data_IF_382245538629
#
_entry.id   IF_382245538629
#
_cell.length_a   1.000
_cell.length_b   1.000
_cell.length_c   1.000
_cell.angle_alpha   90.00
_cell.angle_beta   90.00
_cell.angle_gamma   90.00
#
_symmetry.space_group_name_H-M   'P 1'
#
loop_
_entity.id
_entity.type
_entity.pdbx_description
1 polymer ?
#
# COMPACT_ATOMS: atom_id res chain seq x y z
N UNK A 1 3.43 -4.80 -2.30
CA UNK A 1 3.89 -5.24 -3.22
C UNK A 1 4.52 -6.02 -3.01
N UNK A 2 5.50 -5.56 -2.16
CA UNK A 2 6.69 -6.60 -1.93
C UNK A 2 6.38 -7.85 -0.77
N UNK A 3 5.26 -7.82 -0.02
CA UNK A 3 4.85 -9.09 1.13
C UNK A 3 4.43 -9.95 -0.30
N UNK A 4 3.41 -9.59 -1.07
CA UNK A 4 2.84 -10.39 -2.28
C UNK A 4 3.79 -10.91 -3.12
N UNK A 5 4.93 -10.33 -3.61
CA UNK A 5 6.46 -11.10 -4.38
C UNK A 5 7.36 -11.80 -3.34
N UNK A 6 7.29 -11.65 -2.26
CA UNK A 6 7.72 -12.69 -1.28
C UNK A 6 7.24 -14.02 -0.93
N UNK A 7 5.69 -13.98 -0.91
CA UNK A 7 4.87 -15.16 -0.42
C UNK A 7 5.66 -16.05 -1.05
N UNK A 8 6.14 -16.73 -2.16
CA UNK A 8 6.66 -18.03 -2.66
C UNK A 8 7.84 -18.08 -2.84
N UNK A 9 8.60 -16.88 -1.72
CA UNK A 9 9.98 -17.39 -1.57
C UNK A 9 10.14 -18.02 -0.09
N UNK A 10 8.73 -17.89 0.89
CA UNK A 10 8.82 -18.21 2.58
C UNK A 10 8.29 -19.57 2.28
N UNK A 11 9.68 -20.75 2.99
CA UNK A 11 8.98 -21.77 3.18
C UNK A 11 7.71 -22.10 4.39
N UNK A 12 6.71 -22.99 4.22
CA UNK A 12 5.76 -22.50 5.10
C UNK A 12 5.30 -21.90 5.45
N UNK A 13 4.51 -20.87 4.86
CA UNK A 13 3.73 -19.47 4.98
C UNK A 13 2.91 -19.98 5.71
N UNK A 14 2.12 -19.51 6.71
CA UNK A 14 0.66 -20.15 7.32
C UNK A 14 -0.24 -18.91 6.65
N UNK A 15 0.50 -17.84 6.83
CA UNK A 15 -0.59 -16.27 6.34
C UNK A 15 0.32 -15.18 6.15
N UNK A 16 -0.53 -14.44 5.96
CA UNK A 16 -0.26 -13.19 5.48
C UNK A 16 -0.93 -11.45 5.34
N UNK A 17 -0.46 -10.69 6.72
CA UNK A 17 -1.43 -9.49 6.16
C UNK A 17 -1.04 -8.47 5.61
N UNK A 18 -1.47 -8.51 4.42
CA UNK A 18 -1.53 -6.56 4.34
C UNK A 18 -2.13 -5.65 4.57
N UNK A 19 -1.68 -4.87 4.91
CA UNK A 19 -2.09 -3.41 5.38
C UNK A 19 -1.36 -2.58 4.68
N UNK A 20 -2.52 -1.33 4.44
CA UNK A 20 -1.89 -0.06 3.93
C UNK A 20 -1.54 0.31 1.68
N UNK A 21 -2.80 -0.85 1.32
CA UNK A 21 -2.37 -1.18 0.14
C UNK A 21 -3.59 -1.36 -0.41
N UNK A 22 -3.01 -1.52 -1.58
CA UNK A 22 -3.92 -1.34 -3.07
C UNK A 22 -3.70 -2.16 -3.96
N UNK A 23 -4.59 -2.52 -4.93
CA UNK A 23 -4.41 -2.80 -6.19
C UNK A 23 -4.10 -1.94 -7.54
N UNK A 24 -3.18 -1.99 -7.96
CA UNK A 24 -2.91 -0.56 -9.44
C UNK A 24 -3.50 -0.95 -10.56
N UNK A 25 -3.97 -0.26 -11.13
CA UNK A 25 -4.82 -0.61 -12.58
C UNK A 25 -3.49 -0.32 -13.60
N UNK A 26 -3.70 -1.43 -14.50
CA UNK A 26 -2.61 -1.00 -15.39
C UNK A 26 -2.63 0.47 -16.20
N UNK A 27 -3.62 1.02 -16.47
CA UNK A 27 -4.10 2.56 -16.83
C UNK A 27 -2.95 3.53 -16.15
N UNK A 28 -3.23 2.64 -14.77
CA UNK A 28 -2.66 3.94 -13.58
C UNK A 28 -1.38 3.67 -13.57
N UNK A 29 -0.39 2.37 -13.77
CA UNK A 29 0.72 2.33 -13.97
C UNK A 29 1.64 2.90 -15.32
N UNK A 30 0.95 2.43 -16.41
CA UNK A 30 1.76 3.48 -17.84
C UNK A 30 1.32 4.99 -17.77
N UNK A 31 0.60 5.49 -17.00
CA UNK A 31 0.27 6.88 -16.92
C UNK A 31 1.43 7.12 -16.06
N UNK A 32 1.64 6.77 -14.82
CA UNK A 32 3.30 7.34 -14.35
C UNK A 32 4.20 6.94 -15.06
N UNK A 33 4.32 5.77 -15.63
CA UNK A 33 5.40 4.99 -16.40
C UNK A 33 6.04 6.40 -17.09
N UNK A 34 4.84 6.63 -18.33
CA UNK A 34 5.06 8.10 -19.01
C UNK A 34 5.87 9.41 -18.48
N UNK A 35 4.99 9.36 -16.94
CA UNK A 35 5.09 10.90 -16.64
C UNK A 35 6.52 10.66 -16.06
N UNK A 36 7.37 9.55 -15.44
CA UNK A 36 8.67 9.66 -15.09
C UNK A 36 9.63 9.15 -16.38
N UNK A 37 9.15 8.54 -16.91
CA UNK A 37 9.78 8.61 -18.38
C UNK A 37 9.74 10.36 -19.16
N UNK A 38 9.53 11.18 -19.30
CA UNK A 38 8.83 12.43 -19.39
C UNK A 38 10.12 13.03 -18.43
N UNK A 39 9.94 12.64 -16.74
CA UNK A 39 10.87 13.55 -16.02
C UNK A 39 12.10 13.34 -16.02
N UNK A 40 12.44 12.33 -16.42
CA UNK A 40 13.93 11.32 -16.90
C UNK A 40 14.43 12.49 -18.26
N UNK A 41 13.81 11.78 -19.21
CA UNK A 41 14.38 12.14 -20.52
C UNK A 41 13.78 13.57 -21.31
N UNK A 42 13.11 14.38 -20.42
CA UNK A 42 13.00 15.82 -21.26
C UNK A 42 13.35 17.09 -20.01
N UNK A 43 13.03 16.97 -18.91
CA UNK A 43 13.31 17.77 -17.92
C UNK A 43 14.70 17.12 -16.69
N UNK A 44 15.65 16.02 -17.36
CA UNK A 44 16.43 15.47 -16.51
C UNK A 44 16.29 15.67 -14.81
N UNK A 45 15.15 15.38 -14.46
CA UNK A 45 14.69 15.05 -13.03
C UNK A 45 14.62 13.44 -12.59
N UNK A 46 15.85 13.49 -12.32
CA UNK A 46 16.61 12.14 -11.18
C UNK A 46 15.98 11.99 -9.83
N UNK A 47 16.23 13.43 -9.07
CA UNK A 47 16.16 13.35 -7.86
C UNK A 47 14.70 14.25 -7.36
N UNK A 48 13.97 14.00 -6.28
CA UNK A 48 12.75 14.82 -6.44
C UNK A 48 12.05 14.50 -7.33
N UNK A 49 11.75 13.63 -7.61
CA UNK A 49 10.20 13.24 -9.00
C UNK A 49 8.81 14.35 -8.15
N UNK A 50 8.68 15.24 -9.41
CA UNK A 50 7.18 15.52 -9.23
C UNK A 50 5.82 14.47 -9.17
N UNK A 51 6.13 13.52 -9.50
CA UNK A 51 5.37 12.15 -9.54
C UNK A 51 5.33 11.85 -7.53
N UNK A 52 6.41 12.36 -7.13
CA UNK A 52 5.88 12.03 -5.32
C UNK A 52 5.10 13.35 -4.95
N UNK A 53 5.43 14.50 -5.43
CA UNK A 53 4.60 15.37 -4.61
C UNK A 53 3.15 15.78 -5.38
N UNK A 54 3.06 14.64 -6.80
CA UNK A 54 1.70 14.98 -6.97
C UNK A 54 0.43 14.25 -6.33
N UNK A 55 1.67 12.42 -6.23
CA UNK A 55 1.07 11.53 -5.44
C UNK A 55 0.38 11.68 -3.91
N UNK A 56 1.13 12.68 -3.13
CA UNK A 56 1.45 13.09 -1.76
C UNK A 56 0.14 13.97 -1.50
N UNK A 57 0.15 14.82 -2.15
CA UNK A 57 -0.80 15.98 -2.33
C UNK A 57 -2.50 15.32 -2.67
N UNK A 58 -2.30 14.56 -3.71
CA UNK A 58 -3.50 13.47 -3.86
C UNK A 58 -4.01 13.14 -2.73
N UNK A 59 -3.23 12.41 -1.70
CA UNK A 59 -4.16 11.96 -0.62
C UNK A 59 -4.32 12.80 0.42
N UNK A 60 -3.44 13.88 0.60
CA UNK A 60 -4.01 14.28 1.74
C UNK A 60 -4.81 15.41 1.30
N UNK A 61 -5.28 15.74 0.06
CA UNK A 61 -6.50 16.64 -0.14
C UNK A 61 -7.59 15.35 -0.26
N UNK A 62 -7.95 14.42 -0.10
CA UNK A 62 -8.94 13.75 0.70
C UNK A 62 -9.47 14.31 1.76
N UNK A 63 -8.68 14.71 2.62
CA UNK A 63 -9.00 15.40 4.46
C UNK A 63 -9.51 17.18 4.01
N UNK A 64 -10.13 17.77 4.75
CA UNK A 64 -10.50 18.98 4.03
C UNK A 64 -10.15 19.68 5.46
N UNK A 65 -9.44 20.55 4.87
CA UNK A 65 -8.24 21.41 6.16
C UNK A 65 -6.94 20.50 6.30
N UNK A 66 -6.17 19.83 5.82
CA UNK A 66 -5.31 19.09 6.19
C UNK A 66 -4.47 19.78 7.26
N UNK A 67 -3.52 19.44 8.72
CA UNK A 67 -3.03 20.29 9.23
C UNK A 67 -1.75 20.17 8.89
N UNK A 68 -1.16 19.39 8.25
CA UNK A 68 -0.14 19.00 7.54
C UNK A 68 0.11 18.27 6.23
N UNK A 69 1.42 18.02 5.09
CA UNK A 69 1.44 17.52 4.11
C UNK A 69 1.28 15.57 4.52
N UNK A 70 1.10 14.95 5.50
CA UNK A 70 1.22 13.98 6.03
C UNK A 70 -0.16 13.41 6.80
N UNK A 71 -0.90 14.32 7.18
CA UNK A 71 -2.49 13.89 7.76
C UNK A 71 -2.79 12.51 7.29
N UNK A 72 -2.99 12.20 5.96
CA UNK A 72 -3.46 11.09 5.84
C UNK A 72 -3.05 9.60 6.26
N UNK A 73 -2.26 9.74 6.82
CA UNK A 73 -1.46 8.82 7.54
C UNK A 73 -2.24 7.91 8.94
N UNK A 74 -2.15 8.93 9.80
CA UNK A 74 -2.86 8.49 10.40
C UNK A 74 -3.92 9.88 10.89
N UNK A 75 -5.07 9.78 12.62
CA UNK A 75 -5.68 10.09 12.88
C UNK A 75 -5.07 11.16 13.98
N UNK A 76 -4.34 10.57 15.11
CA UNK A 76 -3.55 10.77 16.25
C UNK A 76 -2.40 11.99 15.47
N UNK A 77 -2.41 13.30 15.60
CA UNK A 77 -1.13 13.91 15.36
C UNK A 77 0.01 13.60 15.93
N UNK A 78 0.53 13.17 17.37
CA UNK A 78 1.29 12.72 17.44
C UNK A 78 2.48 12.03 16.95
N UNK A 79 1.66 11.08 15.79
CA UNK A 79 1.80 9.74 15.21
C UNK A 79 2.29 10.69 13.63
N UNK A 80 1.43 11.50 13.54
CA UNK A 80 1.89 12.55 12.20
C UNK A 80 2.92 13.37 12.38
N UNK A 81 3.38 14.02 13.97
CA UNK A 81 4.17 14.44 14.09
C UNK A 81 5.91 13.74 13.90
N UNK A 82 5.56 12.91 14.95
CA UNK A 82 7.35 11.57 14.57
C UNK A 82 7.73 11.67 13.61
N UNK A 83 6.10 10.95 12.49
CA UNK A 83 6.31 10.99 10.88
C UNK A 83 7.25 11.91 10.41
N UNK A 84 7.03 13.28 10.55
CA UNK A 84 7.37 14.85 10.34
C UNK A 84 8.93 14.80 10.66
N UNK A 85 8.98 14.49 11.99
CA UNK A 85 10.55 14.89 13.04
C UNK A 85 11.66 13.93 12.35
N UNK A 86 11.19 12.52 11.76
CA UNK A 86 12.20 11.70 11.77
C UNK A 86 12.66 11.54 10.14
N UNK A 87 14.19 11.99 10.18
CA UNK A 87 15.22 12.67 8.87
C UNK A 87 14.55 11.27 7.95
N UNK A 88 14.15 9.70 8.09
CA UNK A 88 14.20 8.79 7.62
C UNK A 88 12.89 8.41 6.89
N UNK A 89 12.16 9.60 6.97
CA UNK A 89 10.51 9.72 6.88
C UNK A 89 10.09 11.08 6.26
N UNK A 90 9.05 11.01 5.17
CA UNK A 90 8.50 12.09 4.73
C UNK A 90 9.56 12.55 3.34
N UNK A 91 11.11 12.28 3.18
CA UNK A 91 11.65 12.18 2.02
C UNK A 91 11.27 12.08 1.01
N UNK A 92 11.19 13.10 -0.60
CA UNK A 92 11.37 13.33 -1.60
C UNK A 92 12.00 11.66 -2.54
N UNK A 93 11.41 10.98 -2.88
CA UNK A 93 11.52 9.96 -3.74
C UNK A 93 12.52 10.23 -5.07
N UNK A 94 13.33 9.63 -5.31
CA UNK A 94 13.89 9.73 -7.10
C UNK A 94 12.83 9.02 -7.95
N UNK A 95 13.10 9.61 -9.01
CA UNK A 95 12.52 8.65 -10.11
C UNK A 95 12.73 7.29 -10.21
N UNK A 96 14.14 6.90 -9.65
CA UNK A 96 14.29 5.41 -9.95
C UNK A 96 13.68 4.40 -8.93
N UNK A 97 13.20 4.67 -7.92
CA UNK A 97 12.62 4.45 -6.51
C UNK A 97 11.33 4.68 -7.30
N UNK A 98 10.25 5.51 -7.71
CA UNK A 98 9.44 5.37 -8.52
C UNK A 98 9.36 4.55 -9.24
N UNK A 99 9.98 4.16 -10.22
CA UNK A 99 10.17 3.35 -11.50
C UNK A 99 10.21 1.71 -10.87
N UNK A 100 11.14 1.31 -9.71
CA UNK A 100 10.72 0.33 -9.29
C UNK A 100 9.39 0.02 -8.47
N UNK A 101 8.53 0.54 -7.62
CA UNK A 101 7.90 0.95 -7.21
C UNK A 101 6.42 0.29 -8.45
N UNK A 102 6.25 1.21 -9.27
CA UNK A 102 6.03 0.59 -10.59
C UNK A 102 5.92 -0.58 -11.36
N UNK A 103 7.31 -1.46 -10.69
CA UNK A 103 7.61 -2.39 -11.59
C UNK A 103 7.57 -3.36 -10.52
N UNK A 104 7.28 -3.32 -9.46
CA UNK A 104 6.69 -3.59 -8.10
C UNK A 104 5.02 -4.04 -8.23
N UNK A 105 4.37 -2.97 -8.78
CA UNK A 105 3.07 -2.96 -9.29
C UNK A 105 2.55 -3.70 -10.58
N UNK A 106 3.61 -3.37 -11.28
CA UNK A 106 3.51 -4.66 -12.45
C UNK A 106 3.63 -6.13 -12.12
N UNK A 107 4.42 -6.59 -11.28
CA UNK A 107 4.54 -8.32 -10.95
C UNK A 107 3.61 -8.44 -10.19
N UNK A 108 2.51 -7.79 -9.11
CA UNK A 108 1.66 -8.00 -8.54
C UNK A 108 0.29 -8.48 -9.46
N UNK A 109 0.07 -7.90 -10.70
CA UNK A 109 -0.76 -8.46 -11.24
C UNK A 109 -0.33 -9.56 -12.50
N UNK A 110 1.28 -9.92 -12.49
CA UNK A 110 1.38 -11.07 -13.48
C UNK A 110 0.35 -12.44 -12.38
N UNK A 111 0.27 -13.28 -13.34
CA UNK A 111 -0.06 -14.57 -13.16
C UNK A 111 1.10 -15.02 -12.16
N UNK A 112 2.30 -15.29 -12.79
CA UNK A 112 3.26 -15.94 -12.81
C UNK A 112 3.69 -15.37 -11.39
N UNK A 113 3.75 -14.86 -10.62
CA UNK A 113 3.34 -14.20 -9.13
C UNK A 113 3.23 -14.97 -8.10
N UNK A 114 1.99 -15.51 -8.38
CA UNK A 114 1.20 -16.33 -7.66
C UNK A 114 1.63 -18.11 -7.57
N UNK A 115 2.33 -18.29 -8.94
CA UNK A 115 2.66 -19.59 -9.05
C UNK A 115 3.19 -20.54 -8.23
N UNK A 116 2.81 -21.62 -7.06
CA UNK A 116 3.78 -22.53 -6.42
C UNK A 116 3.19 -21.86 -5.08
N UNK A 117 2.81 -20.79 -4.71
CA UNK A 117 2.03 -20.63 -3.34
C UNK A 117 0.87 -21.07 -3.08
N UNK A 118 0.89 -21.97 -2.09
CA UNK A 118 -0.04 -22.70 -1.18
C UNK A 118 -1.59 -21.76 -1.43
N UNK A 119 -2.37 -22.73 -2.21
CA UNK A 119 -3.77 -21.58 -2.65
C UNK A 119 -4.32 -21.91 -0.87
N UNK A 120 -4.74 -22.43 0.04
CA UNK A 120 -5.08 -22.44 1.59
C UNK A 120 -4.30 -21.29 2.25
N UNK A 121 -3.15 -20.80 1.85
CA UNK A 121 -2.16 -19.89 2.83
C UNK A 121 -3.86 -18.96 3.06
N UNK A 122 -3.67 -18.44 4.51
CA UNK A 122 -4.26 -17.47 5.09
C UNK A 122 -3.98 -15.85 4.42
N UNK A 123 -4.92 -15.04 3.79
CA UNK A 123 -4.68 -13.69 4.10
C UNK A 123 -5.80 -12.76 4.49
N UNK A 124 -5.39 -12.26 5.34
CA UNK A 124 -5.70 -11.12 6.02
C UNK A 124 -5.15 -9.44 5.08
N UNK A 125 -6.24 -8.91 4.86
CA UNK A 125 -6.50 -7.94 3.94
C UNK A 125 -7.33 -6.66 4.99
N UNK A 126 -6.34 -5.89 5.41
CA UNK A 126 -6.67 -4.79 6.20
C UNK A 126 -6.09 -3.29 6.07
N UNK A 127 -7.27 -2.36 6.08
CA UNK A 127 -7.71 -1.15 6.33
C UNK A 127 -8.03 -0.45 6.92
N UNK A 128 -7.13 0.90 7.24
CA UNK A 128 -8.85 2.23 7.31
C UNK A 128 -9.47 2.44 6.47
N UNK A 129 -11.25 2.72 6.88
CA UNK A 129 -11.79 3.18 5.84
C UNK A 129 -11.74 4.88 5.81
N UNK A 130 -10.73 5.41 6.58
CA UNK A 130 -10.14 6.87 5.74
C UNK A 130 -8.90 6.64 5.48
N UNK A 131 -8.75 5.82 4.73
CA UNK A 131 -7.47 5.71 4.40
C UNK A 131 -7.43 5.99 2.74
N UNK A 132 -6.95 6.84 2.34
CA UNK A 132 -7.09 7.91 0.79
C UNK A 132 -6.53 6.40 -0.36
N UNK A 133 -5.80 5.83 0.33
CA UNK A 133 -4.62 4.29 -0.57
C UNK A 133 -5.76 3.71 -1.17
N UNK A 134 -7.18 3.28 -0.09
CA UNK A 134 -7.78 2.29 -0.20
C UNK A 134 -8.93 2.67 -1.77
N UNK A 135 -9.00 3.79 -2.34
CA UNK A 135 -9.57 3.70 -3.32
C UNK A 135 -9.30 3.83 -4.64
N UNK A 136 -7.45 3.92 -4.49
CA UNK A 136 -6.43 3.88 -5.43
C UNK A 136 -6.24 2.51 -6.45
N UNK A 137 -6.02 2.86 -7.84
CA UNK A 137 -6.13 2.40 -8.92
C UNK A 137 -7.48 1.00 -8.79
N UNK A 138 -7.60 -0.53 -8.67
CA UNK A 138 -8.80 -1.14 -8.40
C UNK A 138 -9.17 -1.06 -7.39
N UNK A 139 -8.95 -0.42 -6.32
CA UNK A 139 -8.97 -0.11 -4.93
C UNK A 139 -9.10 -1.11 -4.19
N UNK A 140 -9.01 -1.08 -2.39
CA UNK A 140 -9.12 -2.55 -1.50
C UNK A 140 -9.73 -3.64 -2.01
N UNK A 141 -11.09 -3.13 -2.90
CA UNK A 141 -12.12 -4.32 -2.93
C UNK A 141 -11.92 -4.63 -4.17
N UNK A 142 -10.97 -4.17 -5.10
CA UNK A 142 -10.49 -4.68 -6.41
C UNK A 142 -9.56 -6.08 -5.79
N UNK A 143 -8.26 -5.60 -4.98
CA UNK A 143 -7.54 -5.87 -4.25
C UNK A 143 -8.39 -7.38 -3.67
N UNK A 144 -9.15 -7.35 -2.89
CA UNK A 144 -10.00 -8.38 -2.49
C UNK A 144 -10.33 -9.42 -2.92
N UNK A 145 -11.07 -9.11 -4.13
CA UNK A 145 -11.47 -9.92 -5.47
C UNK A 145 -10.73 -10.29 -6.07
N UNK A 146 -9.29 -9.92 -6.32
CA UNK A 146 -8.37 -10.44 -6.82
C UNK A 146 -7.96 -11.33 -6.52
N UNK A 147 -7.81 -11.32 -4.82
CA UNK A 147 -6.65 -12.19 -4.46
C UNK A 147 -7.90 -13.36 -3.70
N UNK A 148 -8.84 -13.04 -4.15
CA UNK A 148 -10.18 -14.41 -3.95
C UNK A 148 -10.36 -15.21 -5.12
N UNK A 149 -9.70 -14.49 -6.61
CA UNK A 149 -9.75 -15.77 -7.56
C UNK A 149 -8.44 -16.60 -6.92
N UNK A 150 -7.76 -16.51 -6.29
CA UNK A 150 -6.13 -17.02 -6.25
C UNK A 150 -5.99 -18.11 -4.96
N UNK A 151 -6.47 -17.39 -3.63
CA UNK A 151 -6.47 -18.39 -2.25
C UNK A 151 -8.30 -18.18 -2.26
N UNK A 152 -8.24 -19.44 -0.74
CA UNK A 152 -9.60 -19.93 -0.53
C UNK A 152 -9.73 -19.21 0.25
N UNK A 153 -8.69 -18.47 1.48
CA UNK A 153 -8.82 -17.96 2.76
C UNK A 153 -8.57 -16.47 2.61
N UNK A 154 -9.21 -15.89 1.92
CA UNK A 154 -9.26 -14.37 2.19
C UNK A 154 -10.28 -13.54 2.98
N UNK A 155 -9.67 -12.98 3.59
CA UNK A 155 -10.43 -12.00 4.46
C UNK A 155 -10.00 -10.85 4.57
N UNK A 156 -10.77 -9.85 4.33
CA UNK A 156 -10.87 -8.16 4.43
C UNK A 156 -11.66 -7.53 5.53
N UNK A 157 -10.54 -7.00 6.38
CA UNK A 157 -11.11 -5.88 7.33
C UNK A 157 -10.69 -4.45 7.17
N UNK A 158 -12.08 -3.93 7.28
CA UNK A 158 -12.18 -1.90 6.88
C UNK A 158 -12.35 -1.73 8.89
N UNK A 159 -11.33 -1.03 9.37
CA UNK A 159 -11.17 -0.64 10.50
C UNK A 159 -11.95 0.97 10.24
N UNK A 160 -13.16 0.82 11.16
CA UNK A 160 -13.79 2.01 10.65
C UNK A 160 -13.24 3.65 11.11
N UNK A 161 -13.39 4.74 10.80
CA UNK A 161 -12.60 5.55 10.85
C UNK A 161 -11.07 5.99 11.17
N UNK A 162 -10.33 4.91 10.50
CA UNK A 162 -8.87 4.76 10.51
C UNK A 162 -8.22 4.96 9.49
N UNK A 163 -7.00 5.55 9.71
CA UNK A 163 -6.48 5.77 8.32
C UNK A 163 -5.66 4.71 7.83
N UNK A 164 -4.35 5.57 6.92
CA UNK A 164 -3.35 4.10 6.35
C UNK A 164 -2.84 3.81 7.35
N UNK A 165 -2.16 4.13 8.38
CA UNK A 165 -0.86 3.03 9.10
C UNK A 165 -1.72 2.92 10.64
N UNK A 166 -2.63 1.73 10.01
CA UNK A 166 -3.69 1.14 10.82
C UNK A 166 -2.67 0.51 12.46
N UNK A 167 -1.45 0.05 12.16
CA UNK A 167 -1.04 -0.25 13.20
C UNK A 167 -0.55 0.94 14.31
N UNK A 168 -0.79 2.10 14.28
CA UNK A 168 -0.45 3.33 14.84
C UNK A 168 -1.43 4.01 15.28
N UNK A 169 -2.84 3.41 14.67
CA UNK A 169 -4.32 3.96 14.88
C UNK A 169 -4.75 3.09 16.28
N UNK A 170 -5.76 3.67 17.11
CA UNK A 170 -6.30 3.35 18.17
C UNK A 170 -6.81 1.38 17.92
N UNK A 171 -6.86 1.19 16.73
CA UNK A 171 -7.81 -0.07 16.46
C UNK A 171 -6.18 -1.04 16.70
N UNK A 172 -5.21 -0.67 16.83
CA UNK A 172 -4.13 -1.15 17.04
C UNK A 172 -4.45 -3.14 17.66
N UNK A 173 -4.80 -2.90 18.92
CA UNK A 173 -4.93 -3.81 19.63
C UNK A 173 -6.09 -5.11 19.17
N UNK A 174 -7.45 -4.34 18.17
CA UNK A 174 -8.48 -5.41 17.43
C UNK A 174 -7.00 -5.81 16.18
N UNK A 175 -6.19 -5.31 15.37
CA UNK A 175 -5.54 -5.41 14.44
C UNK A 175 -4.55 -6.76 15.11
N UNK A 176 -3.91 -6.75 16.45
CA UNK A 176 -2.82 -7.61 16.82
C UNK A 176 -4.08 -8.98 17.50
N UNK A 177 -5.23 -8.70 17.60
CA UNK A 177 -6.08 -10.12 18.13
C UNK A 177 -6.19 -10.89 16.72
N UNK A 178 -6.46 -10.22 15.12
CA UNK A 178 -7.22 -10.38 14.18
C UNK A 178 -5.69 -11.47 13.68
N UNK A 179 -4.71 -10.43 14.14
CA UNK A 179 -2.99 -11.23 13.09
C UNK A 179 -2.83 -12.46 14.35
N UNK A 180 -3.08 -12.73 15.31
CA UNK A 180 -2.86 -13.93 16.30
C UNK A 180 -3.99 -15.04 15.78
N UNK A 181 -5.33 -14.66 15.82
CA UNK A 181 -6.34 -15.46 15.06
C UNK A 181 -5.56 -16.25 13.82
N UNK A 182 -4.74 -15.65 12.87
CA UNK A 182 -3.95 -16.38 11.68
C UNK A 182 -3.21 -17.36 12.41
N UNK A 183 -2.32 -16.93 13.11
CA UNK A 183 -1.18 -17.77 13.47
C UNK A 183 -1.53 -19.09 14.35
N UNK A 184 -2.45 -19.42 15.19
CA UNK A 184 -3.32 -19.83 16.08
C UNK A 184 -4.25 -21.20 14.78
N UNK A 185 -4.26 -20.97 13.55
CA UNK A 185 -4.99 -21.79 13.09
C UNK A 185 -3.33 -22.36 11.76
#
# INVERSE_FOLDING_TARGET
FIAISAMKKIKNLKGVVLTGTFLPSKIQLLLIKVLLFIERRIFQINENSKVHNINFQRLNAFFKNPRTNFDWLAQDNSVVDKYIEDRNCGFNCSNSLWSDFIYGGELVLRQKTYEGIDVNTEILVACGSDDPCIVNGMGIDGLYSFLKKKFKNVNLHKFHNMRHEIQNEPCKKELLSLIGGLIKK
#
